data_IF_817263904411
#
_entry.id   IF_817263904411
#
_cell.length_a   1.000
_cell.length_b   1.000
_cell.length_c   1.000
_cell.angle_alpha   90.00
_cell.angle_beta   90.00
_cell.angle_gamma   90.00
#
_symmetry.space_group_name_H-M   'P 1'
#
loop_
_entity.id
_entity.type
_entity.pdbx_description
1 polymer ?
#
# COMPACT_ATOMS: atom_id res chain seq x y z
N UNK A 1 -0.24 25.79 11.02
CA UNK A 1 -1.24 23.90 11.11
C UNK A 1 -0.43 23.70 9.80
N UNK A 2 0.91 23.10 10.18
CA UNK A 2 1.77 22.89 9.32
C UNK A 2 0.98 21.13 8.92
N UNK A 3 1.14 21.48 7.13
CA UNK A 3 -0.02 20.26 6.56
C UNK A 3 1.00 19.01 6.74
N UNK A 4 2.27 19.29 6.28
CA UNK A 4 3.40 17.82 6.74
C UNK A 4 2.86 17.45 8.02
N UNK A 5 2.54 17.44 8.81
CA UNK A 5 1.86 16.52 10.08
C UNK A 5 0.74 16.06 9.95
N UNK A 6 -0.09 16.74 9.45
CA UNK A 6 -1.49 16.00 8.53
C UNK A 6 -1.29 14.06 7.55
N UNK A 7 0.04 14.70 7.11
CA UNK A 7 -0.03 13.33 6.20
C UNK A 7 0.95 12.17 7.23
N UNK A 8 1.63 12.63 7.72
CA UNK A 8 2.00 11.16 9.13
C UNK A 8 0.76 10.56 9.97
N UNK A 9 -0.38 11.10 9.88
CA UNK A 9 -1.70 10.39 10.36
C UNK A 9 -2.45 9.46 9.62
N UNK A 10 -2.02 9.48 7.93
CA UNK A 10 -3.07 8.67 7.38
C UNK A 10 -2.28 7.39 7.68
N UNK A 11 -2.78 5.86 7.38
CA UNK A 11 -2.03 5.01 7.32
C UNK A 11 -1.55 4.81 6.22
N UNK A 12 -0.04 4.58 6.15
CA UNK A 12 0.73 3.99 4.78
C UNK A 12 0.62 2.93 4.44
N UNK A 13 0.51 2.26 5.34
CA UNK A 13 -0.41 0.56 5.72
C UNK A 13 -1.72 0.42 4.88
N UNK A 14 -2.03 -0.09 4.06
CA UNK A 14 -2.98 -1.10 3.92
C UNK A 14 -2.83 -2.78 4.36
N UNK A 15 -4.22 -2.79 5.09
CA UNK A 15 -4.12 -4.51 5.53
C UNK A 15 -4.59 -4.60 3.83
N UNK A 16 -3.50 -5.54 2.76
CA UNK A 16 -4.28 -6.00 1.97
C UNK A 16 -5.70 -7.14 1.82
N UNK A 17 -5.43 -7.83 3.40
CA UNK A 17 -6.64 -8.90 3.70
C UNK A 17 -8.12 -8.59 3.60
N UNK A 18 -8.05 -6.82 4.23
CA UNK A 18 -9.67 -6.14 4.74
C UNK A 18 -10.03 -5.75 3.60
N UNK A 19 -11.33 -6.40 3.23
CA UNK A 19 -12.05 -6.19 2.17
C UNK A 19 -12.69 -4.59 1.58
N UNK A 20 -13.00 -3.96 2.76
CA UNK A 20 -13.66 -3.09 3.38
C UNK A 20 -12.28 -1.44 2.69
N UNK A 21 -11.22 -1.87 3.52
CA UNK A 21 -10.04 -1.14 3.42
C UNK A 21 -9.80 -1.23 2.21
N UNK A 22 -9.75 -2.56 1.33
CA UNK A 22 -9.49 -2.01 -0.22
C UNK A 22 -10.30 -1.67 -0.83
N UNK A 23 -11.33 -1.58 -1.08
CA UNK A 23 -13.03 -1.63 -1.88
C UNK A 23 -12.42 0.58 -1.65
N UNK A 24 -12.35 0.86 -0.57
CA UNK A 24 -12.47 2.54 -0.24
C UNK A 24 -11.09 2.54 -1.00
N UNK A 25 -9.84 1.93 -0.67
CA UNK A 25 -8.52 2.76 -1.81
C UNK A 25 -8.70 2.34 -2.77
N UNK A 26 -9.43 1.48 -3.33
CA UNK A 26 -9.90 0.91 -5.26
C UNK A 26 -10.37 2.30 -5.39
N UNK A 27 -11.35 2.47 -5.05
CA UNK A 27 -12.15 3.32 -5.33
C UNK A 27 -11.92 5.10 -5.28
N UNK A 28 -11.05 4.97 -4.25
CA UNK A 28 -10.12 6.69 -4.30
C UNK A 28 -9.32 7.07 -5.00
N UNK A 29 -8.77 5.75 -5.56
CA UNK A 29 -7.83 5.54 -6.76
C UNK A 29 -8.20 5.36 -7.94
N UNK A 30 -9.28 5.16 -8.26
CA UNK A 30 -10.46 5.21 -9.30
C UNK A 30 -9.81 3.29 -10.21
N UNK A 31 -9.31 2.61 -9.60
CA UNK A 31 -9.10 1.64 -9.98
C UNK A 31 -9.99 0.02 -9.46
N UNK A 32 -9.70 -0.70 -10.23
CA UNK A 32 -10.09 -2.38 -9.66
C UNK A 32 -9.39 -2.77 -8.50
N UNK A 33 -10.42 -3.59 -7.09
CA UNK A 33 -9.46 -4.09 -6.47
C UNK A 33 -8.75 -4.66 -6.95
N UNK A 34 -8.93 -6.11 -7.88
CA UNK A 34 -7.85 -6.92 -8.38
C UNK A 34 -6.77 -6.25 -9.18
N UNK A 35 -6.64 -4.94 -9.52
CA UNK A 35 -5.52 -4.04 -10.44
C UNK A 35 -4.54 -3.45 -9.27
N UNK A 36 -5.53 -2.84 -7.84
CA UNK A 36 -4.98 -2.57 -6.18
C UNK A 36 -3.84 -3.80 -6.03
N UNK A 37 -4.51 -5.25 -5.47
CA UNK A 37 -4.11 -6.23 -5.01
C UNK A 37 -3.06 -7.00 -6.18
N UNK A 38 -3.00 -6.52 -7.31
CA UNK A 38 -1.98 -7.03 -7.97
C UNK A 38 -0.15 -6.30 -7.46
N UNK A 39 -1.05 -4.96 -8.00
CA UNK A 39 0.18 -3.49 -7.38
C UNK A 39 0.85 -4.29 -6.27
N UNK A 40 0.14 -4.55 -5.05
CA UNK A 40 0.55 -4.30 -3.76
C UNK A 40 1.66 -5.78 -3.62
N UNK A 41 0.81 -6.85 -4.33
CA UNK A 41 1.77 -7.96 -4.53
C UNK A 41 3.35 -7.79 -4.97
N UNK A 42 3.16 -6.82 -6.10
CA UNK A 42 4.55 -6.19 -6.84
C UNK A 42 5.39 -5.52 -5.88
N UNK A 43 4.67 -4.46 -5.66
CA UNK A 43 5.82 -3.82 -4.47
C UNK A 43 6.07 -4.96 -3.99
N UNK A 44 5.41 -5.34 -3.26
CA UNK A 44 6.15 -6.06 -1.64
C UNK A 44 6.66 -7.18 -1.88
N UNK A 45 6.75 -7.77 -3.03
CA UNK A 45 8.05 -9.08 -3.85
C UNK A 45 9.12 -8.28 -3.44
N UNK A 46 9.18 -6.62 -4.46
CA UNK A 46 10.30 -6.22 -4.60
C UNK A 46 10.80 -5.78 -3.36
N UNK A 47 10.47 -5.05 -2.49
CA UNK A 47 10.80 -4.61 -1.46
C UNK A 47 11.92 -6.20 -0.46
N UNK A 48 10.96 -7.01 -0.24
CA UNK A 48 11.88 -8.29 0.15
C UNK A 48 12.67 -9.04 -0.78
N UNK A 49 13.10 -8.29 -2.05
CA UNK A 49 14.01 -8.65 -2.79
C UNK A 49 15.34 -8.36 -2.19
N UNK A 50 14.70 -6.60 -2.26
CA UNK A 50 16.04 -5.60 -2.15
C UNK A 50 16.30 -5.88 -0.41
N UNK A 51 15.06 -6.52 0.41
CA UNK A 51 16.10 -7.03 1.82
C UNK A 51 16.59 -7.61 1.92
N UNK A 52 16.61 -9.01 1.13
CA UNK A 52 17.61 -10.14 1.51
C UNK A 52 18.78 -9.65 0.52
N UNK A 53 18.59 -8.74 -0.41
CA UNK A 53 20.48 -7.94 -1.05
C UNK A 53 21.06 -7.36 -0.04
N UNK A 54 20.70 -6.50 0.99
CA UNK A 54 21.10 -5.71 1.68
C UNK A 54 21.15 -6.13 3.16
N UNK A 55 21.14 -7.31 3.23
CA UNK A 55 21.10 -8.25 4.32
C UNK A 55 22.37 -9.86 3.60
N UNK A 56 22.80 -9.40 2.86
CA UNK A 56 23.95 -10.49 2.39
C UNK A 56 25.16 -9.82 2.43
#
# INVERSE_FOLDING_TARGET
MDTAQLQSLVPTHIDINDRAARAALAARLGVTEERLRKTVRLVGSRVRTIEAHHQA
#
